data_IF_104401956965
#
_entry.id   IF_104401956965
#
_cell.length_a   1.000
_cell.length_b   1.000
_cell.length_c   1.000
_cell.angle_alpha   90.00
_cell.angle_beta   90.00
_cell.angle_gamma   90.00
#
_symmetry.space_group_name_H-M   'P 1'
#
loop_
_entity.id
_entity.type
_entity.pdbx_description
1 polymer ?
#
# COMPACT_ATOMS: atom_id res chain seq x y z
N UNK A 1 -17.12 -8.29 -5.38
CA UNK A 1 -17.21 -9.26 -4.07
C UNK A 1 -18.03 -8.99 -3.13
N UNK A 2 -18.81 -9.90 -2.34
CA UNK A 2 -20.04 -10.12 -1.92
C UNK A 2 -20.05 -10.57 -0.01
N UNK A 3 -18.58 -10.85 0.05
CA UNK A 3 -18.83 -10.63 1.47
C UNK A 3 -18.22 -9.64 2.16
N UNK A 4 -18.34 -9.91 3.73
CA UNK A 4 -18.67 -8.19 4.59
C UNK A 4 -17.00 -7.87 5.12
N UNK A 5 -16.04 -8.39 4.34
CA UNK A 5 -14.59 -7.91 3.91
C UNK A 5 -13.86 -8.21 2.87
N UNK A 6 -13.69 -7.08 2.49
CA UNK A 6 -12.46 -7.14 0.81
C UNK A 6 -10.98 -7.33 1.13
N UNK A 7 -10.03 -8.39 0.83
CA UNK A 7 -9.16 -8.66 1.07
C UNK A 7 -8.32 -8.78 -0.29
N UNK A 8 -7.28 -8.24 -0.65
CA UNK A 8 -6.30 -7.82 -1.79
C UNK A 8 -5.43 -9.26 -1.49
N UNK A 9 -4.89 -9.84 -2.67
CA UNK A 9 -3.79 -10.47 -3.29
C UNK A 9 -3.40 -10.00 -4.47
N UNK A 10 -1.72 -9.90 -4.79
CA UNK A 10 -1.29 -10.27 -5.53
C UNK A 10 -0.92 -11.16 -6.33
N UNK A 11 -0.64 -11.62 -7.80
CA UNK A 11 -0.72 -12.83 -7.88
C UNK A 11 0.43 -13.68 -7.50
N UNK A 12 1.88 -13.26 -7.43
CA UNK A 12 2.77 -13.20 -7.14
C UNK A 12 3.35 -13.53 -5.51
N UNK A 13 1.82 -12.66 -4.40
CA UNK A 13 2.44 -12.48 -3.39
C UNK A 13 2.55 -13.71 -2.50
N UNK A 14 2.46 -14.02 -1.17
CA UNK A 14 1.91 -15.49 -0.32
C UNK A 14 1.26 -14.83 1.03
N UNK A 15 0.64 -15.79 1.35
CA UNK A 15 -0.37 -14.80 2.53
C UNK A 15 -0.10 -16.60 3.77
N UNK A 16 0.44 -16.09 5.17
CA UNK A 16 0.67 -17.24 5.99
C UNK A 16 -1.63 -17.18 5.79
N UNK A 17 -1.63 -18.83 5.97
CA UNK A 17 -2.38 -19.88 6.37
C UNK A 17 -3.99 -18.57 7.53
N UNK A 18 -3.12 -18.02 8.20
CA UNK A 18 -3.87 -17.51 9.14
C UNK A 18 -4.06 -15.82 9.20
N UNK A 19 -4.22 -15.67 7.79
CA UNK A 19 -3.51 -14.15 7.86
C UNK A 19 -5.21 -13.27 7.74
N UNK A 20 -6.12 -14.05 6.78
CA UNK A 20 -7.76 -13.78 7.36
C UNK A 20 -8.21 -13.76 8.68
N UNK A 21 -7.88 -14.71 9.17
CA UNK A 21 -8.82 -14.84 10.21
C UNK A 21 -7.70 -13.80 11.42
N UNK A 22 -7.09 -13.76 11.29
CA UNK A 22 -6.05 -12.97 12.26
C UNK A 22 -7.05 -11.81 12.01
N UNK A 23 -6.81 -10.56 10.84
CA UNK A 23 -6.77 -9.75 10.20
C UNK A 23 -8.21 -9.11 10.57
N UNK A 24 -9.00 -10.15 10.31
CA UNK A 24 -10.56 -10.14 10.65
C UNK A 24 -11.12 -9.93 12.14
N UNK A 25 -10.42 -10.90 12.99
CA UNK A 25 -10.58 -10.79 14.36
C UNK A 25 -10.43 -8.97 15.03
N UNK A 26 -8.93 -8.80 14.66
CA UNK A 26 -8.46 -7.44 14.92
C UNK A 26 -9.09 -6.28 14.09
N UNK A 27 -9.92 -6.13 12.95
CA UNK A 27 -10.86 -5.34 12.63
C UNK A 27 -12.31 -5.08 13.08
N UNK A 28 -12.53 -6.79 14.07
CA UNK A 28 -14.15 -6.41 14.73
C UNK A 28 -13.84 -6.20 15.52
N UNK A 29 -12.67 -6.27 16.56
CA UNK A 29 -12.12 -5.97 18.27
C UNK A 29 -12.24 -4.04 17.84
N UNK A 30 -11.18 -4.06 17.00
CA UNK A 30 -11.08 -2.50 16.77
C UNK A 30 -11.85 -1.58 16.16
N UNK A 31 -12.80 -2.05 15.81
CA UNK A 31 -14.22 -1.69 14.65
C UNK A 31 -13.95 -1.10 13.67
N UNK A 32 -12.57 -1.42 12.91
CA UNK A 32 -11.77 -0.21 11.98
C UNK A 32 -12.72 -0.78 10.44
N UNK A 33 -12.30 0.52 9.62
CA UNK A 33 -12.94 0.08 8.40
C UNK A 33 -11.52 -0.29 7.37
N UNK A 34 -10.36 -0.17 7.75
CA UNK A 34 -9.40 -0.98 7.40
C UNK A 34 -8.28 -0.77 8.26
N UNK A 35 -7.75 -2.27 7.89
CA UNK A 35 -6.32 -2.71 8.46
C UNK A 35 -5.19 -3.41 7.32
N UNK A 36 -4.15 -3.25 8.14
CA UNK A 36 -2.98 -3.79 6.91
C UNK A 36 -1.83 -4.46 8.08
N UNK A 37 -0.94 -5.33 7.26
CA UNK A 37 -0.26 -5.71 8.13
C UNK A 37 1.46 -5.66 8.28
N UNK A 38 2.57 -6.23 8.41
CA UNK A 38 3.44 -5.88 8.13
C UNK A 38 3.35 -7.25 7.30
N UNK A 39 4.78 -7.13 6.04
CA UNK A 39 5.74 -8.06 5.13
C UNK A 39 6.57 -8.40 4.89
N UNK A 40 6.88 -9.63 4.45
CA UNK A 40 8.66 -9.83 4.49
C UNK A 40 8.21 -9.40 2.81
N UNK A 41 9.83 -9.21 2.98
CA UNK A 41 9.88 -9.36 1.20
C UNK A 41 10.68 -10.53 0.87
N UNK A 42 10.15 -11.02 -0.55
CA UNK A 42 10.89 -12.37 -1.19
C UNK A 42 11.21 -12.07 -2.16
N UNK A 43 12.11 -12.75 -2.84
CA UNK A 43 12.81 -12.41 -4.07
C UNK A 43 12.41 -13.58 -5.31
N UNK A 44 12.83 -13.53 -6.02
CA UNK A 44 11.86 -14.49 -7.07
C UNK A 44 11.36 -16.12 -6.87
N UNK A 45 12.73 -16.32 -6.17
CA UNK A 45 12.67 -17.93 -5.61
C UNK A 45 12.41 -18.21 -4.69
N UNK A 46 11.62 -17.24 -3.65
CA UNK A 46 10.82 -17.34 -2.66
C UNK A 46 11.65 -17.08 -1.29
N UNK A 47 13.10 -16.36 -1.70
CA UNK A 47 14.55 -16.69 -0.12
C UNK A 47 14.05 -15.23 0.25
N UNK A 48 14.04 -15.25 1.57
CA UNK A 48 13.98 -13.91 2.11
C UNK A 48 15.15 -12.91 1.95
N UNK A 49 14.86 -11.28 1.64
CA UNK A 49 15.38 -10.62 1.35
C UNK A 49 15.30 -9.25 2.08
N UNK A 50 14.03 -9.32 2.82
CA UNK A 50 14.26 -7.83 3.87
C UNK A 50 12.70 -7.81 4.83
N UNK A 51 12.24 -7.29 5.27
CA UNK A 51 11.30 -7.29 6.21
C UNK A 51 10.72 -5.95 6.23
N UNK A 52 9.08 -5.45 6.11
CA UNK A 52 9.15 -3.99 5.84
C UNK A 52 8.09 -3.82 7.52
N UNK A 53 8.65 -3.00 8.18
CA UNK A 53 7.51 -2.50 9.68
C UNK A 53 7.01 -1.67 9.18
N UNK A 54 5.63 -1.56 9.14
CA UNK A 54 4.33 -0.51 9.01
C UNK A 54 3.97 0.31 10.73
N UNK A 55 3.68 1.27 10.57
CA UNK A 55 3.47 1.87 11.58
C UNK A 55 1.80 1.35 11.70
N UNK A 56 1.45 1.36 12.95
CA UNK A 56 0.26 0.46 14.10
C UNK A 56 -0.94 1.89 13.92
N UNK A 57 -0.57 3.48 12.99
CA UNK A 57 -1.54 3.58 12.39
C UNK A 57 -1.12 4.79 11.49
N UNK A 58 -2.06 4.69 10.41
CA UNK A 58 -1.41 5.56 9.08
C UNK A 58 -2.79 6.17 8.86
N UNK A 59 -2.23 7.65 8.44
CA UNK A 59 -3.52 8.47 8.02
C UNK A 59 -2.95 9.19 7.15
N UNK A 60 -4.08 10.32 6.15
CA UNK A 60 -3.84 11.05 4.94
C UNK A 60 -2.18 11.40 5.22
N UNK A 61 -1.55 12.38 6.18
CA UNK A 61 -0.19 13.05 6.62
C UNK A 61 0.58 11.89 6.57
N UNK A 62 0.84 10.51 6.89
CA UNK A 62 1.40 9.90 6.83
C UNK A 62 1.84 9.36 4.89
N UNK A 63 0.72 8.86 4.51
CA UNK A 63 0.56 8.04 3.64
C UNK A 63 1.09 9.07 2.56
N UNK A 64 0.97 10.25 2.16
CA UNK A 64 0.98 11.54 1.38
C UNK A 64 2.56 11.43 1.11
N UNK A 65 3.19 10.94 1.68
CA UNK A 65 5.03 11.47 1.43
C UNK A 65 5.35 9.36 1.37
N UNK A 66 4.95 8.41 1.44
CA UNK A 66 5.48 7.76 1.93
C UNK A 66 4.02 6.60 1.57
N UNK A 67 4.78 5.61 0.39
CA UNK A 67 4.02 4.25 0.01
C UNK A 67 4.34 3.06 0.79
N UNK A 68 3.86 2.96 2.06
CA UNK A 68 4.54 2.07 2.90
C UNK A 68 3.53 0.64 2.70
N UNK A 69 2.17 0.28 2.11
CA UNK A 69 1.41 -0.47 2.64
C UNK A 69 1.35 -1.14 1.09
N UNK A 70 1.69 -2.55 0.95
CA UNK A 70 1.16 -3.51 0.13
C UNK A 70 -0.07 -3.42 -0.09
N UNK A 71 -0.67 -3.69 -1.50
CA UNK A 71 -1.81 -4.38 -1.62
C UNK A 71 -2.26 -5.34 -0.75
N UNK A 72 -1.42 -6.39 -0.94
CA UNK A 72 -1.88 -7.87 -0.40
C UNK A 72 -1.96 -8.02 1.46
N UNK A 73 -1.40 -6.73 2.04
CA UNK A 73 -1.20 -6.42 3.23
C UNK A 73 -2.99 -5.86 3.52
N UNK A 74 -3.41 -5.55 2.46
CA UNK A 74 -4.67 -4.61 2.99
C UNK A 74 -6.00 -5.70 3.33
N UNK A 75 -6.65 -5.46 3.99
CA UNK A 75 -8.02 -5.53 4.20
C UNK A 75 -9.39 -4.64 4.60
N UNK A 76 -10.34 -4.15 3.82
CA UNK A 76 -11.20 -3.54 4.16
C UNK A 76 -12.49 -3.95 4.50
N UNK A 77 -13.40 -3.20 5.35
CA UNK A 77 -14.91 -3.23 5.74
C UNK A 77 -15.85 -3.02 4.44
N UNK A 78 -16.48 -4.28 3.88
CA UNK A 78 -17.04 -4.01 2.22
C UNK A 78 -18.04 -2.73 2.61
N UNK A 79 -18.28 -2.40 3.63
CA UNK A 79 -19.44 -1.32 4.18
C UNK A 79 -18.64 0.11 3.13
N UNK A 80 -17.27 -0.01 3.06
CA UNK A 80 -16.58 1.06 1.74
C UNK A 80 -16.29 0.50 0.40
N UNK A 81 -17.48 -0.72 -0.16
CA UNK A 81 -17.07 -1.54 -1.24
C UNK A 81 -17.32 -0.47 -2.95
N UNK A 82 -18.15 0.26 -2.61
CA UNK A 82 -18.23 1.64 -3.46
C UNK A 82 -17.38 2.45 -3.52
N UNK A 83 -16.66 3.36 -2.71
CA UNK A 83 -15.56 3.48 -2.66
C UNK A 83 -14.11 3.36 -3.21
N UNK A 84 -14.40 1.98 -3.26
CA UNK A 84 -12.80 0.87 -3.60
C UNK A 84 -13.06 1.09 -5.14
N UNK A 85 -12.56 1.92 -5.76
CA UNK A 85 -12.44 2.30 -7.22
C UNK A 85 -10.91 2.34 -7.30
N UNK A 86 -10.22 1.53 -8.22
CA UNK A 86 -9.32 1.57 -8.77
C UNK A 86 -8.76 2.54 -9.85
N UNK A 87 -7.77 3.32 -10.03
CA UNK A 87 -7.61 4.74 -11.07
C UNK A 87 -7.28 3.70 -12.04
N UNK A 88 -7.53 4.25 -13.34
CA UNK A 88 -7.04 3.78 -14.70
C UNK A 88 -5.20 4.26 -14.88
N UNK A 89 -4.29 3.47 -14.23
CA UNK A 89 -2.95 3.87 -14.23
C UNK A 89 -2.21 2.86 -14.07
N UNK A 90 -0.66 2.59 -15.36
CA UNK A 90 -0.53 1.22 -14.60
C UNK A 90 0.59 1.37 -13.82
N UNK A 91 0.90 1.95 -12.99
CA UNK A 91 1.44 2.07 -11.49
C UNK A 91 0.63 2.87 -10.48
N UNK A 92 1.00 2.46 -9.11
CA UNK A 92 0.24 3.41 -7.78
C UNK A 92 -1.12 3.49 -7.71
N UNK A 93 -1.68 2.67 -8.78
CA UNK A 93 -3.13 2.34 -8.24
C UNK A 93 -4.07 2.30 -7.31
N UNK A 94 -3.07 1.11 -6.01
CA UNK A 94 -2.99 1.25 -4.80
C UNK A 94 -3.23 2.47 -4.24
N UNK A 95 -1.63 3.16 -4.34
CA UNK A 95 -1.40 3.99 -3.10
C UNK A 95 -2.65 5.36 -3.70
N UNK A 96 -2.89 5.40 -4.62
CA UNK A 96 -3.82 6.80 -5.00
C UNK A 96 -5.24 6.18 -3.89
N UNK A 97 -5.71 4.87 -4.25
CA UNK A 97 -7.15 4.61 -3.21
C UNK A 97 -6.53 4.47 -1.81
N UNK A 98 -5.61 4.32 -1.12
CA UNK A 98 -5.02 4.65 -0.15
C UNK A 98 -5.06 6.01 0.47
N UNK A 99 -4.37 6.82 -0.40
CA UNK A 99 -4.38 8.33 -0.29
C UNK A 99 -6.39 8.57 -0.50
N UNK A 100 -6.82 8.60 -0.85
CA UNK A 100 -8.29 8.43 -1.52
C UNK A 100 -9.21 8.51 -0.25
N UNK A 101 -9.02 7.17 0.43
CA UNK A 101 -9.49 6.25 1.76
C UNK A 101 -9.23 7.25 3.09
N UNK A 102 -7.67 7.25 3.09
CA UNK A 102 -6.76 7.96 4.26
C UNK A 102 -7.70 9.44 4.34
N UNK A 103 -7.91 9.73 3.61
CA UNK A 103 -8.65 11.25 3.89
C UNK A 103 -10.08 11.14 5.24
N UNK A 104 -10.65 10.24 4.97
CA UNK A 104 -11.65 10.02 6.15
C UNK A 104 -11.48 8.40 7.24
N UNK A 105 -10.72 7.79 6.96
CA UNK A 105 -10.76 6.64 7.59
C UNK A 105 -9.33 6.07 7.70
N UNK A 106 -8.69 6.13 9.09
CA UNK A 106 -7.58 5.72 9.87
C UNK A 106 -7.44 4.76 9.23
N UNK A 107 -5.89 4.05 8.56
CA UNK A 107 -5.36 2.57 8.32
C UNK A 107 -4.72 2.23 9.47
N UNK A 108 -5.27 1.06 10.26
CA UNK A 108 -5.12 -0.21 11.12
C UNK A 108 -3.96 -1.00 11.06
N UNK A 109 -2.52 -0.92 11.43
CA UNK A 109 -1.70 -1.83 11.54
C UNK A 109 -1.96 -2.89 12.76
N UNK A 110 -1.63 -4.46 11.94
CA UNK A 110 -0.95 -5.35 12.66
C UNK A 110 -0.25 -5.59 12.84
N UNK A 111 1.13 -5.43 14.14
CA UNK A 111 2.39 -5.78 13.67
C UNK A 111 2.51 -7.30 14.24
N UNK A 112 1.99 -8.60 12.95
CA UNK A 112 2.77 -9.54 12.24
C UNK A 112 2.96 -9.49 11.13
N UNK A 113 3.74 -10.15 10.36
CA UNK A 113 4.49 -10.70 9.18
C UNK A 113 3.51 -11.45 8.81
N UNK A 114 2.51 -11.37 8.05
CA UNK A 114 1.06 -12.08 7.46
C UNK A 114 1.16 -12.40 5.91
N UNK A 115 2.41 -11.37 5.53
CA UNK A 115 2.48 -11.31 3.97
C UNK A 115 3.67 -11.30 3.98
N UNK A 116 3.92 -12.23 2.92
CA UNK A 116 5.30 -11.91 1.97
C UNK A 116 4.91 -11.70 0.14
N UNK A 117 5.46 -10.32 0.55
CA UNK A 117 5.38 -9.22 -1.18
C UNK A 117 6.82 -10.19 -1.80
N UNK A 118 6.28 -10.30 -3.58
CA UNK A 118 7.74 -10.43 -3.91
C UNK A 118 7.90 -9.05 -4.74
N UNK A 119 9.07 -9.17 -4.58
CA UNK A 119 9.88 -8.35 -5.47
C UNK A 119 10.42 -8.73 -6.80
N UNK A 120 9.69 -7.70 -7.61
CA UNK A 120 10.37 -7.68 -9.10
C UNK A 120 11.56 -7.48 -9.65
N UNK A 121 11.78 -7.71 -10.81
CA UNK A 121 13.11 -7.04 -10.95
C UNK A 121 12.83 -5.78 -12.03
N UNK A 122 13.30 -4.97 -11.27
CA UNK A 122 12.96 -3.05 -12.06
C UNK A 122 13.56 -3.09 -13.61
N UNK A 123 13.25 -2.94 -14.93
CA UNK A 123 13.52 -2.09 -15.79
C UNK A 123 13.62 -0.63 -15.72
N UNK A 124 14.21 -0.17 -16.28
CA UNK A 124 14.45 1.35 -16.32
C UNK A 124 12.98 1.81 -17.13
N UNK A 125 12.56 1.24 -18.21
CA UNK A 125 11.11 1.37 -18.24
C UNK A 125 9.97 1.86 -17.71
N UNK A 126 10.10 0.66 -16.57
CA UNK A 126 9.21 0.61 -15.59
C UNK A 126 9.64 1.73 -14.51
N UNK A 127 10.76 2.53 -14.23
CA UNK A 127 11.07 3.50 -13.24
C UNK A 127 10.50 5.23 -14.06
N UNK A 128 10.76 4.69 -15.35
CA UNK A 128 10.34 6.18 -15.66
C UNK A 128 8.49 6.26 -15.62
N UNK A 129 8.24 4.97 -15.89
CA UNK A 129 6.40 4.76 -15.42
C UNK A 129 6.05 5.05 -14.33
N UNK A 130 7.06 4.80 -13.17
CA UNK A 130 6.41 4.58 -11.86
C UNK A 130 6.84 6.11 -11.40
N UNK A 131 7.53 7.42 -12.00
CA UNK A 131 7.79 8.59 -12.13
C UNK A 131 6.64 9.37 -12.36
N UNK A 132 6.25 8.69 -13.56
CA UNK A 132 5.08 9.47 -14.33
C UNK A 132 3.96 9.22 -13.42
N UNK A 133 3.41 8.44 -12.99
CA UNK A 133 2.43 7.91 -11.90
C UNK A 133 2.55 8.34 -11.10
N UNK A 134 3.78 8.88 -10.54
CA UNK A 134 3.65 9.42 -8.93
C UNK A 134 3.40 10.79 -9.38
N UNK A 135 4.10 11.72 -10.05
CA UNK A 135 3.35 13.03 -11.23
C UNK A 135 2.20 13.23 -11.25
N UNK A 136 1.55 12.22 -11.95
CA UNK A 136 -0.11 11.79 -12.04
C UNK A 136 -0.61 12.27 -10.58
N UNK A 137 -0.01 11.07 -10.08
CA UNK A 137 -1.13 10.67 -8.49
C UNK A 137 -0.86 12.40 -7.95
N UNK A 138 0.59 13.25 -8.01
CA UNK A 138 0.11 14.26 -7.02
C UNK A 138 -0.69 15.38 -7.78
N UNK A 139 -0.70 15.74 -9.06
CA UNK A 139 -1.12 16.56 -9.85
C UNK A 139 -2.78 16.83 -10.38
N UNK A 140 -2.90 15.21 -10.88
CA UNK A 140 -4.20 15.06 -11.23
C UNK A 140 -4.88 14.35 -10.22
N UNK A 141 -4.82 13.52 -9.01
CA UNK A 141 -5.63 13.44 -8.06
C UNK A 141 -5.45 13.85 -6.43
N UNK A 142 -4.54 14.46 -6.15
CA UNK A 142 -4.61 15.12 -5.41
C UNK A 142 -4.49 16.54 -5.84
N UNK A 143 -4.74 16.61 -6.94
CA UNK A 143 -4.09 18.22 -7.35
C UNK A 143 -3.84 19.44 -7.00
N UNK A 144 -2.32 19.04 -6.72
CA UNK A 144 -1.26 19.92 -6.31
C UNK A 144 -0.83 20.90 -7.42
N UNK A 145 -0.28 21.80 -7.48
CA UNK A 145 -0.21 22.72 -8.61
C UNK A 145 1.25 21.84 -9.19
N UNK A 146 2.04 22.11 -10.23
CA UNK A 146 2.71 21.39 -10.62
C UNK A 146 4.27 21.39 -10.02
N UNK A 147 4.82 22.69 -9.58
CA UNK A 147 5.51 22.48 -8.77
C UNK A 147 5.46 22.09 -7.89
N UNK A 148 4.64 22.16 -6.49
CA UNK A 148 4.41 21.29 -5.65
C UNK A 148 4.20 19.51 -5.81
N UNK A 149 3.40 19.19 -6.71
CA UNK A 149 3.63 17.42 -7.45
C UNK A 149 4.99 17.09 -7.87
N UNK A 150 6.07 18.19 -8.48
CA UNK A 150 7.37 17.42 -8.64
C UNK A 150 8.46 17.57 -7.33
N UNK A 151 7.63 18.08 -6.11
CA UNK A 151 8.92 18.56 -4.99
C UNK A 151 8.31 17.24 -4.27
N UNK A 152 6.40 16.63 -4.47
CA UNK A 152 6.22 15.31 -3.52
C UNK A 152 6.89 14.21 -4.40
N UNK A 153 6.87 14.25 -5.67
CA UNK A 153 7.97 13.01 -6.35
C UNK A 153 9.23 12.45 -5.86
N UNK A 154 10.33 13.78 -5.35
CA UNK A 154 11.38 13.79 -5.20
C UNK A 154 11.45 13.41 -3.49
N UNK A 155 10.34 14.04 -2.96
CA UNK A 155 9.93 13.56 -1.52
C UNK A 155 9.78 11.85 -1.48
N UNK A 156 8.84 11.27 -2.17
CA UNK A 156 8.47 9.83 -2.18
C UNK A 156 9.65 8.78 -2.72
N UNK A 157 10.42 9.56 -3.73
CA UNK A 157 11.26 8.75 -4.11
C UNK A 157 12.54 8.92 -3.59
N UNK A 158 13.39 9.47 -2.24
CA UNK A 158 13.79 9.79 -1.70
C UNK A 158 13.32 8.85 -0.41
N UNK A 159 12.24 9.16 0.18
CA UNK A 159 11.68 7.97 1.25
C UNK A 159 11.81 6.64 0.90
N UNK A 160 11.69 6.37 -0.69
CA UNK A 160 11.71 4.91 -1.54
C UNK A 160 13.10 4.74 -1.36
N UNK A 161 14.11 5.37 -1.30
CA UNK A 161 15.64 4.90 -1.86
C UNK A 161 15.95 4.31 -0.47
N UNK A 162 15.59 5.67 1.03
CA UNK A 162 16.01 5.47 2.05
C UNK A 162 15.65 4.28 3.18
N UNK A 163 14.38 3.96 2.51
CA UNK A 163 14.17 2.58 3.36
C UNK A 163 14.09 1.19 2.41
N UNK A 164 15.08 1.22 0.99
CA UNK A 164 15.71 0.37 0.81
C UNK A 164 17.41 0.26 1.14
N UNK A 165 17.98 1.14 1.63
CA UNK A 165 19.20 1.32 2.46
C UNK A 165 19.20 0.38 3.69
N UNK A 166 17.65 0.52 4.48
CA UNK A 166 18.07 0.15 5.65
C UNK A 166 16.80 -1.32 6.00
N UNK A 167 16.76 -1.80 4.75
CA UNK A 167 16.62 -3.25 4.50
C UNK A 167 17.41 -4.29 4.96
#
# INVERSE_FOLDING_TARGET
>A
ATGKFIAFIDADDLWKKNKLKVQLEFMKKNQCYISHTHYKIINKNGKLIGMMKIKDMLKYKDLIYSCDIGLSTVMINAKLKYKIIFPNITTKEDFILWLKLSKKYDFLGIPKYLVSWRKSEISARYINQKLKDAFNLYSKYEKFTLFKSFLYVIILSFNYFKKSFLQ
#
